data_IF_738551223615
#
_entry.id   IF_738551223615
#
_cell.length_a   1.000
_cell.length_b   1.000
_cell.length_c   1.000
_cell.angle_alpha   90.00
_cell.angle_beta   90.00
_cell.angle_gamma   90.00
#
_symmetry.space_group_name_H-M   'P 1'
#
loop_
_entity.id
_entity.type
_entity.pdbx_description
1 polymer ?
#
# COMPACT_ATOMS: atom_id res chain seq x y z
N UNK A 1 -5.53 -23.76 -17.65
CA UNK A 1 -4.61 -22.64 -17.45
C UNK A 1 -3.45 -22.44 -16.72
N UNK A 2 -2.42 -22.36 -18.22
CA UNK A 2 -1.08 -22.21 -17.07
C UNK A 2 -1.01 -20.99 -16.64
N UNK A 3 -0.73 -21.39 -15.25
CA UNK A 3 -0.10 -20.43 -15.00
C UNK A 3 0.96 -20.11 -14.92
N UNK A 4 1.30 -18.77 -15.82
CA UNK A 4 2.46 -17.93 -16.14
C UNK A 4 2.82 -17.81 -14.63
N UNK A 5 4.03 -18.57 -14.59
CA UNK A 5 4.70 -17.74 -13.51
C UNK A 5 5.80 -16.49 -14.27
N UNK A 6 5.30 -15.46 -13.24
CA UNK A 6 5.83 -13.67 -13.87
C UNK A 6 7.28 -14.21 -13.50
N UNK A 7 8.20 -14.25 -14.66
CA UNK A 7 9.58 -14.47 -13.96
C UNK A 7 10.35 -12.97 -14.61
N UNK A 8 10.35 -12.60 -13.27
CA UNK A 8 11.03 -11.40 -12.82
C UNK A 8 10.41 -10.18 -12.71
N UNK A 9 9.14 -10.20 -11.65
CA UNK A 9 8.05 -9.44 -11.57
C UNK A 9 8.52 -8.03 -11.11
N UNK A 10 8.44 -6.57 -12.00
CA UNK A 10 8.23 -5.60 -11.11
C UNK A 10 6.86 -5.24 -10.60
N UNK A 11 7.93 -5.10 -9.26
CA UNK A 11 6.69 -4.97 -7.66
C UNK A 11 6.88 -3.46 -7.64
N UNK A 12 5.94 -2.66 -7.89
CA UNK A 12 5.47 -1.16 -7.74
C UNK A 12 4.98 -0.97 -5.97
N UNK A 13 5.45 -0.10 -5.02
CA UNK A 13 5.22 0.27 -3.34
C UNK A 13 5.26 1.77 -3.90
N UNK A 14 3.76 2.27 -3.75
CA UNK A 14 3.19 3.78 -3.70
C UNK A 14 2.61 3.92 -2.21
N UNK A 15 3.54 5.29 -1.91
CA UNK A 15 3.55 5.11 -0.65
C UNK A 15 4.42 4.50 0.47
N UNK A 16 5.78 4.70 -0.24
CA UNK A 16 6.95 3.55 0.11
C UNK A 16 7.73 4.38 1.53
N UNK A 17 7.56 5.79 1.49
CA UNK A 17 8.18 6.32 2.49
C UNK A 17 7.22 6.02 4.04
N UNK A 18 6.15 5.12 4.40
CA UNK A 18 5.92 4.89 5.52
C UNK A 18 6.61 4.30 6.24
N UNK A 19 7.85 3.98 5.58
CA UNK A 19 9.14 2.95 6.51
C UNK A 19 8.64 1.55 7.18
N UNK A 20 7.77 2.02 8.32
CA UNK A 20 7.44 0.26 9.38
C UNK A 20 6.79 -0.44 8.46
N UNK A 21 5.46 -0.23 7.74
CA UNK A 21 4.99 -1.15 7.05
C UNK A 21 5.52 -1.72 5.31
N UNK A 22 6.20 -0.39 4.84
CA UNK A 22 6.88 -0.93 3.77
C UNK A 22 7.99 -1.67 3.65
N UNK A 23 8.89 -1.43 4.18
CA UNK A 23 9.76 -2.10 4.55
C UNK A 23 9.70 -3.32 4.88
N UNK A 24 8.41 -3.68 6.34
CA UNK A 24 8.06 -4.83 6.55
C UNK A 24 8.27 -5.73 5.49
N UNK A 25 7.12 -4.78 4.87
CA UNK A 25 6.31 -6.07 3.52
C UNK A 25 7.30 -6.08 2.02
N UNK A 26 8.62 -5.57 2.13
CA UNK A 26 9.50 -6.31 1.38
C UNK A 26 10.25 -7.11 1.88
N UNK A 27 10.94 -6.77 2.77
CA UNK A 27 11.52 -8.00 3.98
C UNK A 27 10.51 -9.23 3.48
N UNK A 28 8.94 -9.26 3.69
CA UNK A 28 7.65 -10.57 3.54
C UNK A 28 8.26 -10.75 1.93
N UNK A 29 8.40 -10.07 1.18
CA UNK A 29 8.22 -10.23 -0.68
C UNK A 29 10.00 -11.02 -0.60
N UNK A 30 10.94 -10.44 0.01
CA UNK A 30 12.24 -11.17 -0.29
C UNK A 30 12.73 -12.45 0.45
N UNK A 31 11.14 -12.84 1.12
CA UNK A 31 11.58 -13.85 2.06
C UNK A 31 11.40 -15.01 1.45
N UNK A 32 10.13 -14.81 0.21
CA UNK A 32 10.09 -15.53 -1.09
C UNK A 32 11.23 -16.01 -2.26
N UNK A 33 11.87 -17.44 -2.48
CA UNK A 33 13.00 -17.35 -3.39
C UNK A 33 12.43 -16.66 -4.60
N UNK A 34 11.18 -17.07 -5.01
CA UNK A 34 10.19 -16.61 -5.81
C UNK A 34 10.37 -15.53 -7.05
N UNK A 35 10.57 -14.56 -5.89
CA UNK A 35 10.25 -13.11 -5.67
C UNK A 35 11.75 -12.20 -5.65
N UNK A 36 13.29 -12.84 -5.80
CA UNK A 36 14.19 -12.11 -5.50
C UNK A 36 14.64 -11.81 -6.28
N UNK A 37 14.41 -12.66 -7.78
CA UNK A 37 14.69 -11.72 -8.85
C UNK A 37 13.88 -10.38 -9.48
N UNK A 38 12.98 -9.65 -8.57
CA UNK A 38 11.96 -8.79 -9.12
C UNK A 38 12.85 -7.66 -8.96
N UNK A 39 12.04 -6.70 -9.83
CA UNK A 39 12.80 -5.38 -9.84
C UNK A 39 11.73 -4.47 -8.62
N UNK A 40 11.93 -4.17 -7.36
CA UNK A 40 11.30 -3.00 -6.14
C UNK A 40 11.01 -1.58 -6.69
N UNK A 41 9.96 -1.40 -7.43
CA UNK A 41 10.12 0.16 -8.01
C UNK A 41 9.42 0.81 -6.66
N UNK A 42 10.23 1.64 -5.90
CA UNK A 42 9.76 2.68 -4.61
C UNK A 42 9.13 3.60 -4.41
N UNK A 43 8.35 4.10 -4.91
CA UNK A 43 7.31 5.51 -4.70
C UNK A 43 6.42 6.50 -3.55
N UNK A 44 7.12 7.54 -3.25
CA UNK A 44 6.47 8.31 -2.41
C UNK A 44 7.06 9.99 -3.22
N UNK A 45 5.56 10.78 -2.75
CA UNK A 45 6.21 11.73 -3.08
C UNK A 45 6.66 12.89 -2.31
N UNK A 46 7.22 12.27 -1.32
CA UNK A 46 8.06 12.89 -0.22
C UNK A 46 9.55 11.91 -0.20
N UNK A 47 10.88 12.65 -0.56
CA UNK A 47 11.90 12.11 -1.03
C UNK A 47 12.76 11.80 0.16
N UNK A 48 12.26 12.96 1.46
CA UNK A 48 12.84 12.28 2.73
C UNK A 48 13.05 11.10 3.51
N UNK A 49 11.40 10.95 2.97
CA UNK A 49 11.31 9.64 3.39
C UNK A 49 11.06 8.85 3.48
N UNK A 50 11.38 8.62 1.58
CA UNK A 50 11.57 7.84 0.41
C UNK A 50 13.05 7.06 1.09
N UNK A 51 14.04 8.03 0.70
CA UNK A 51 15.37 7.57 0.84
C UNK A 51 15.30 6.83 1.81
N UNK A 52 15.24 6.75 2.73
CA UNK A 52 15.49 6.03 4.06
C UNK A 52 15.06 4.90 4.25
N UNK A 53 14.27 4.47 3.31
CA UNK A 53 13.44 3.23 2.81
C UNK A 53 14.15 2.35 1.69
N UNK A 54 14.54 2.95 0.93
CA UNK A 54 15.47 2.54 -0.18
C UNK A 54 16.96 2.26 0.00
N UNK A 55 17.41 2.86 1.11
CA UNK A 55 18.78 2.47 1.83
C UNK A 55 18.49 1.55 2.31
N UNK A 56 17.59 1.37 3.58
CA UNK A 56 17.59 0.06 3.88
C UNK A 56 17.29 -0.95 3.24
N UNK A 57 16.37 -0.87 1.84
CA UNK A 57 16.02 -2.04 0.82
C UNK A 57 17.28 -2.17 0.63
N UNK A 58 17.98 -1.37 0.08
CA UNK A 58 19.37 -1.68 -0.92
C UNK A 58 20.59 -3.04 0.23
N UNK A 59 20.51 -2.05 1.48
CA UNK A 59 21.20 -3.33 2.61
C UNK A 59 20.90 -4.21 2.48
N UNK A 60 19.46 -4.33 2.89
CA UNK A 60 18.59 -5.87 3.40
C UNK A 60 19.27 -6.89 1.94
N UNK A 61 19.20 -5.66 0.72
CA UNK A 61 19.57 -6.50 -0.35
C UNK A 61 21.34 -7.30 -0.53
N UNK A 62 22.27 -6.33 -0.66
CA UNK A 62 23.47 -6.48 -0.44
C UNK A 62 23.78 -7.51 0.99
N UNK A 63 23.31 -7.76 1.96
CA UNK A 63 23.59 -8.48 2.84
C UNK A 63 23.44 -9.94 3.17
N UNK A 64 22.28 -9.61 1.86
CA UNK A 64 21.59 -11.50 1.71
C UNK A 64 22.18 -11.90 0.18
N UNK A 65 22.62 -10.70 -0.30
CA UNK A 65 23.07 -11.14 -2.01
C UNK A 65 22.44 -11.67 -2.90
N UNK A 66 21.06 -11.00 -2.56
CA UNK A 66 19.73 -11.40 -3.68
C UNK A 66 19.93 -10.38 -4.71
N UNK A 67 19.41 -11.02 -5.92
CA UNK A 67 19.44 -10.45 -7.25
C UNK A 67 18.74 -9.17 -7.65
N UNK A 68 17.97 -8.95 -6.65
CA UNK A 68 16.97 -8.01 -6.32
C UNK A 68 16.98 -6.41 -6.75
N UNK A 69 16.12 -5.95 -7.73
CA UNK A 69 16.70 -4.56 -8.59
C UNK A 69 15.95 -3.52 -7.48
N UNK A 70 16.34 -2.53 -7.16
CA UNK A 70 16.04 -1.40 -6.42
C UNK A 70 15.61 0.29 -7.32
N UNK A 71 14.81 0.52 -7.62
CA UNK A 71 14.23 1.50 -7.85
C UNK A 71 13.68 2.68 -7.10
N UNK A 72 14.04 3.91 -7.46
CA UNK A 72 13.10 4.54 -6.27
C UNK A 72 12.67 5.81 -6.86
N UNK A 73 11.71 6.05 -6.84
CA UNK A 73 11.01 7.78 -7.77
C UNK A 73 10.12 8.82 -6.90
N UNK A 74 9.85 10.11 -7.21
CA UNK A 74 8.92 10.45 -7.07
C UNK A 74 7.52 11.09 -7.86
N UNK A 75 7.87 10.58 -9.11
CA UNK A 75 7.28 10.11 -10.77
C UNK A 75 6.51 8.85 -10.35
N UNK A 76 5.21 9.38 -10.04
CA UNK A 76 4.54 7.97 -10.05
C UNK A 76 4.25 7.12 -11.21
N UNK A 77 4.26 8.35 -12.19
CA UNK A 77 3.79 7.70 -13.53
C UNK A 77 4.97 6.67 -14.36
N UNK A 78 6.19 6.89 -13.94
CA UNK A 78 7.73 6.05 -13.93
C UNK A 78 7.55 5.39 -13.00
N UNK A 79 7.10 4.81 -11.82
CA UNK A 79 6.92 4.05 -11.18
C UNK A 79 5.95 2.68 -11.60
N UNK A 80 4.85 3.41 -11.96
CA UNK A 80 3.58 2.43 -12.89
C UNK A 80 4.31 1.77 -13.77
N UNK A 81 5.00 2.14 -14.90
CA UNK A 81 5.37 1.81 -16.11
C UNK A 81 6.22 0.36 -15.92
N UNK A 82 5.40 -0.52 -16.88
CA UNK A 82 5.57 -1.79 -16.74
C UNK A 82 5.55 -2.79 -15.35
N UNK A 83 4.70 -2.01 -14.25
CA UNK A 83 4.47 -2.77 -13.48
C UNK A 83 3.56 -4.18 -13.64
N UNK A 84 3.86 -4.91 -12.72
CA UNK A 84 3.03 -6.70 -12.63
C UNK A 84 2.35 -6.47 -11.75
N UNK A 85 2.58 -5.85 -10.87
CA UNK A 85 1.67 -5.98 -9.01
C UNK A 85 2.38 -4.21 -8.91
N UNK A 86 1.07 -4.34 -8.28
CA UNK A 86 1.19 -1.87 -7.84
C UNK A 86 0.61 -2.61 -5.81
N UNK A 87 1.19 -2.24 -5.04
CA UNK A 87 0.88 -1.85 -3.68
C UNK A 87 0.91 -0.63 -2.97
N UNK A 88 -0.38 -0.44 -2.72
CA UNK A 88 -0.78 0.77 -2.15
C UNK A 88 -0.84 0.97 -0.73
N UNK A 89 0.33 1.67 -0.16
CA UNK A 89 0.39 1.92 1.27
C UNK A 89 0.52 3.36 1.73
N UNK A 90 -0.33 4.30 1.07
CA UNK A 90 -0.13 5.68 1.48
C UNK A 90 -0.83 5.91 2.50
N UNK A 91 -1.46 7.02 3.08
CA UNK A 91 -1.61 8.31 3.92
C UNK A 91 -1.86 9.29 3.19
N UNK A 92 -2.89 9.92 2.58
CA UNK A 92 -3.33 11.76 2.34
C UNK A 92 -3.11 12.72 3.00
N UNK A 93 -2.24 13.16 3.57
CA UNK A 93 -2.41 14.17 4.46
C UNK A 93 -1.73 14.17 6.02
N UNK A 94 -0.93 12.48 5.81
CA UNK A 94 0.01 12.59 6.99
C UNK A 94 -1.06 12.02 7.92
N UNK A 95 -0.64 12.48 9.23
CA UNK A 95 -0.93 12.78 10.87
C UNK A 95 -1.75 13.98 11.25
N UNK A 96 -1.54 15.02 10.30
CA UNK A 96 -2.14 16.27 10.62
C UNK A 96 -3.65 16.36 10.10
N UNK A 97 -3.64 15.70 8.80
CA UNK A 97 -4.79 15.72 8.12
C UNK A 97 -6.18 14.51 9.13
N UNK A 98 -4.95 13.52 9.60
CA UNK A 98 -5.51 12.46 10.24
C UNK A 98 -6.62 12.96 11.82
N UNK A 99 -5.37 13.98 12.68
CA UNK A 99 -6.08 15.10 13.63
C UNK A 99 -7.60 15.55 13.29
N UNK A 100 -7.95 15.68 12.14
CA UNK A 100 -9.14 16.40 11.36
C UNK A 100 -10.05 15.33 11.41
N UNK A 101 -9.71 14.06 11.00
CA UNK A 101 -10.69 13.15 11.12
C UNK A 101 -11.56 12.88 11.98
N UNK A 102 -10.81 12.56 12.88
CA UNK A 102 -11.04 12.57 14.32
C UNK A 102 -11.77 13.99 14.97
N UNK A 103 -11.21 15.17 15.50
CA UNK A 103 -11.34 16.27 16.04
C UNK A 103 -12.71 16.97 15.56
N UNK A 104 -12.79 16.69 14.07
CA UNK A 104 -13.72 17.30 13.56
C UNK A 104 -15.33 16.93 14.10
N UNK A 105 -15.40 15.27 13.92
CA UNK A 105 -16.48 14.87 14.12
C UNK A 105 -16.89 14.84 15.60
N UNK A 106 -15.63 15.15 16.63
CA UNK A 106 -15.94 14.87 17.85
C UNK A 106 -16.49 15.94 18.43
N UNK A 107 -16.54 17.34 17.45
CA UNK A 107 -16.77 18.62 17.69
C UNK A 107 -18.68 18.70 17.91
N UNK A 108 -19.37 17.58 17.07
CA UNK A 108 -19.83 17.11 16.84
C UNK A 108 -21.03 15.65 17.56
N UNK A 109 -20.26 15.97 19.00
CA UNK A 109 -20.58 14.31 19.45
C UNK A 109 -20.71 12.89 18.97
N UNK A 110 -19.64 12.88 17.98
CA UNK A 110 -19.44 11.59 17.49
C UNK A 110 -17.83 11.47 17.77
N UNK A 111 -17.80 10.61 18.64
CA UNK A 111 -16.61 10.04 19.19
C UNK A 111 -16.22 8.72 18.53
N UNK A 112 -15.19 8.87 17.76
CA UNK A 112 -14.53 7.61 17.43
C UNK A 112 -13.14 6.96 17.50
N UNK A 113 -12.98 5.65 18.10
CA UNK A 113 -11.38 5.09 18.12
C UNK A 113 -10.51 5.67 17.34
N UNK A 114 -10.85 5.46 16.08
CA UNK A 114 -9.55 5.30 14.81
C UNK A 114 -9.73 6.77 13.76
N UNK A 115 -11.51 6.02 13.51
CA UNK A 115 -12.22 7.10 12.16
C UNK A 115 -11.26 7.39 11.16
N UNK A 116 -10.54 6.08 10.71
CA UNK A 116 -9.89 5.98 9.47
C UNK A 116 -10.46 5.27 7.81
N UNK A 117 -11.49 4.35 8.93
CA UNK A 117 -11.66 3.17 7.41
C UNK A 117 -13.88 3.81 7.19
N UNK A 118 -14.43 3.57 8.70
CA UNK A 118 -15.88 3.84 9.02
C UNK A 118 -15.71 5.10 9.70
N UNK A 119 -17.18 5.65 9.43
CA UNK A 119 -17.85 7.01 10.06
C UNK A 119 -17.39 8.27 9.81
N UNK A 120 -17.51 9.29 10.05
CA UNK A 120 -17.17 10.65 9.39
C UNK A 120 -15.60 11.05 9.03
N UNK A 121 -14.82 10.65 9.74
CA UNK A 121 -13.40 10.75 9.68
C UNK A 121 -13.18 9.57 8.17
N UNK A 122 -13.55 8.19 8.16
CA UNK A 122 -13.39 7.15 7.10
C UNK A 122 -13.59 7.82 5.89
N UNK A 123 -14.76 8.70 5.99
CA UNK A 123 -15.30 9.71 4.87
C UNK A 123 -14.64 10.61 4.49
N UNK A 124 -14.19 11.36 5.57
CA UNK A 124 -13.35 12.42 5.24
C UNK A 124 -11.80 11.73 4.37
N UNK A 125 -10.92 10.79 4.89
CA UNK A 125 -10.06 9.93 4.53
C UNK A 125 -10.32 9.28 3.04
N UNK A 126 -11.12 9.28 2.62
CA UNK A 126 -11.74 8.64 1.42
C UNK A 126 -11.36 10.03 0.80
N UNK A 127 -12.34 10.84 0.37
CA UNK A 127 -12.79 12.20 -0.08
C UNK A 127 -11.23 12.61 -0.56
N UNK A 128 -10.34 13.03 0.27
CA UNK A 128 -9.09 13.84 0.54
C UNK A 128 -7.93 12.99 -0.05
N UNK A 129 -8.57 11.35 -0.46
CA UNK A 129 -7.60 10.28 -0.70
C UNK A 129 -8.07 9.82 -2.56
N UNK A 130 -9.39 10.61 -2.81
CA UNK A 130 -10.09 10.26 -4.43
C UNK A 130 -9.03 10.90 -5.44
N UNK A 131 -8.03 12.22 -5.42
CA UNK A 131 -7.48 12.74 -6.16
C UNK A 131 -6.14 11.84 -6.26
N UNK A 132 -5.21 11.39 -5.74
CA UNK A 132 -4.71 10.73 -5.57
C UNK A 132 -4.88 8.96 -6.39
N UNK A 133 -5.90 8.87 -5.97
CA UNK A 133 -6.71 7.49 -6.47
C UNK A 133 -7.23 7.69 -8.04
N UNK A 134 -7.59 8.47 -8.63
CA UNK A 134 -7.56 9.02 -9.75
C UNK A 134 -6.39 9.10 -10.59
N UNK A 135 -5.64 10.13 -10.28
CA UNK A 135 -4.44 9.57 -10.70
C UNK A 135 -3.77 8.80 -10.93
N UNK A 136 -3.57 7.45 -9.91
CA UNK A 136 -3.47 6.35 -10.29
C UNK A 136 -3.72 5.04 -11.11
N UNK A 137 -4.77 5.79 -11.54
CA UNK A 137 -6.20 4.89 -12.13
C UNK A 137 -5.66 5.35 -13.62
N UNK A 138 -5.45 6.32 -13.50
CA UNK A 138 -5.45 7.26 -14.90
C UNK A 138 -4.09 7.19 -16.19
N UNK A 139 -2.95 6.87 -15.05
CA UNK A 139 -1.75 6.27 -15.22
C UNK A 139 -1.75 4.72 -15.58
N UNK A 140 -2.52 3.96 -14.84
CA UNK A 140 -2.12 2.57 -14.53
C UNK A 140 -2.81 1.72 -15.87
N UNK A 141 -3.47 2.68 -16.30
CA UNK A 141 -4.67 1.74 -17.49
C UNK A 141 -4.09 2.54 -18.94
N UNK A 142 -3.03 3.34 -18.61
CA UNK A 142 -1.89 3.16 -20.10
C UNK A 142 -0.90 2.75 -19.99
N UNK A 143 -0.10 2.58 -18.90
CA UNK A 143 0.94 1.83 -18.76
C UNK A 143 1.32 0.90 -18.22
N UNK A 144 0.27 0.22 -17.37
CA UNK A 144 0.43 -1.12 -16.95
C UNK A 144 -1.27 -1.45 -16.55
N UNK A 145 -1.85 -1.85 -17.70
CA UNK A 145 -3.19 -2.17 -17.52
C UNK A 145 -3.60 -3.71 -17.32
N UNK A 146 -2.33 -4.59 -17.28
CA UNK A 146 -2.36 -6.11 -16.78
C UNK A 146 -2.14 -6.09 -15.11
N UNK A 147 -1.47 -4.96 -14.67
CA UNK A 147 -1.18 -4.70 -13.34
C UNK A 147 -2.40 -5.70 -12.26
N UNK A 148 -1.90 -6.32 -11.41
CA UNK A 148 -2.28 -6.75 -10.19
C UNK A 148 -2.88 -5.59 -9.19
N UNK A 149 -3.41 -5.19 -8.85
CA UNK A 149 -3.42 -3.83 -7.61
C UNK A 149 -3.50 -4.48 -5.82
N UNK A 150 -3.09 -4.17 -5.14
CA UNK A 150 -3.13 -4.50 -3.43
C UNK A 150 -3.22 -3.57 -2.74
N UNK A 151 -4.15 -3.07 -2.44
CA UNK A 151 -4.38 -1.62 -1.72
C UNK A 151 -4.51 -2.28 -0.22
N UNK A 152 -3.52 -1.67 0.63
CA UNK A 152 -3.62 -1.57 2.20
C UNK A 152 -4.11 -0.59 2.68
N UNK A 153 -4.19 0.73 1.92
CA UNK A 153 -4.36 1.99 2.12
C UNK A 153 -5.77 2.40 2.90
N UNK A 154 -6.13 3.09 4.21
CA UNK A 154 -7.30 2.93 3.94
C UNK A 154 -8.15 4.44 3.59
N UNK A 155 -8.93 3.84 3.88
CA UNK A 155 -10.33 3.67 3.94
C UNK A 155 -10.54 2.17 3.20
N UNK A 156 -10.02 0.81 3.33
CA UNK A 156 -9.35 0.10 2.25
C UNK A 156 -10.88 -0.39 1.24
N UNK A 157 -11.60 -0.91 2.31
CA UNK A 157 -13.28 -1.22 1.25
C UNK A 157 -13.43 -0.03 -0.12
N UNK A 158 -13.57 1.09 0.90
CA UNK A 158 -14.01 2.01 -0.19
C UNK A 158 -13.34 2.50 -1.10
N UNK A 159 -11.91 2.89 -0.56
CA UNK A 159 -10.69 2.46 -1.37
C UNK A 159 -10.66 1.77 -2.73
N UNK A 160 -10.60 0.35 -2.17
CA UNK A 160 -10.66 -1.01 -3.17
C UNK A 160 -11.69 -0.67 -3.95
N UNK A 161 -13.36 -0.57 -3.94
CA UNK A 161 -14.42 -0.32 -4.42
C UNK A 161 -13.84 0.11 -5.45
N UNK A 162 -13.40 1.79 -5.03
CA UNK A 162 -13.71 2.71 -6.23
C UNK A 162 -12.55 2.50 -7.15
N UNK A 163 -11.31 2.03 -6.79
CA UNK A 163 -10.28 1.67 -7.83
C UNK A 163 -10.70 0.72 -8.87
N UNK A 164 -11.85 -0.36 -8.46
CA UNK A 164 -12.67 -1.40 -9.31
C UNK A 164 -13.43 -0.88 -10.09
N UNK A 165 -13.71 0.48 -9.74
CA UNK A 165 -15.08 1.12 -10.75
C UNK A 165 -14.03 1.83 -11.48
N UNK A 166 -12.94 2.05 -11.36
CA UNK A 166 -11.89 3.06 -12.38
C UNK A 166 -11.53 2.28 -13.35
N UNK A 167 -11.62 0.84 -13.40
CA UNK A 167 -11.27 -0.08 -14.18
C UNK A 167 -10.46 -0.97 -13.66
N UNK A 168 -9.80 -0.53 -12.64
CA UNK A 168 -8.17 -1.60 -12.55
C UNK A 168 -8.57 -2.98 -11.72
N UNK A 169 -7.99 -4.03 -11.82
CA UNK A 169 -7.84 -5.32 -11.11
C UNK A 169 -7.31 -5.44 -9.19
N UNK A 170 -8.19 -5.03 -8.51
CA UNK A 170 -7.69 -4.30 -7.43
C UNK A 170 -7.92 -5.11 -6.29
N UNK A 171 -7.15 -5.83 -5.49
CA UNK A 171 -7.70 -6.82 -3.93
C UNK A 171 -7.41 -5.80 -3.05
N UNK A 172 -8.39 -5.72 -1.97
CA UNK A 172 -7.72 -4.48 -0.35
C UNK A 172 -7.51 -5.88 0.41
N UNK A 173 -6.08 -5.73 1.21
CA UNK A 173 -5.85 -6.51 2.53
C UNK A 173 -6.16 -5.89 3.54
N UNK A 174 -6.68 -6.41 4.54
CA UNK A 174 -6.32 -5.51 6.09
C UNK A 174 -6.00 -6.70 6.95
N UNK A 175 -5.43 -6.44 7.77
CA UNK A 175 -4.87 -7.17 8.66
C UNK A 175 -5.86 -7.50 10.59
N UNK A 176 -6.84 -7.19 10.50
CA UNK A 176 -8.06 -6.81 11.38
C UNK A 176 -8.45 -8.44 11.46
N UNK A 177 -8.43 -9.01 10.56
CA UNK A 177 -9.63 -10.30 10.67
C UNK A 177 -8.83 -11.26 11.27
N UNK A 178 -6.89 -11.22 10.60
CA UNK A 178 -5.94 -12.32 11.27
C UNK A 178 -5.97 -11.55 12.90
N UNK A 179 -5.87 -10.72 13.12
CA UNK A 179 -5.89 -10.06 14.83
C UNK A 179 -6.79 -10.62 15.23
N UNK A 180 -8.14 -10.13 15.24
CA UNK A 180 -9.57 -10.43 15.85
C UNK A 180 -9.42 -11.76 16.36
N UNK A 181 -9.12 -12.25 15.06
CA UNK A 181 -9.67 -14.13 15.20
C UNK A 181 -8.20 -14.59 16.22
N UNK A 182 -7.35 -14.19 16.24
CA UNK A 182 -6.16 -14.68 17.47
C UNK A 182 -6.46 -13.75 18.92
N UNK A 183 -6.91 -12.53 19.05
CA UNK A 183 -7.17 -12.43 20.05
C UNK A 183 -8.30 -12.79 20.44
N UNK A 184 -9.57 -13.26 20.20
CA UNK A 184 -10.54 -13.74 20.61
C UNK A 184 -10.27 -15.74 20.98
N UNK A 185 -9.22 -16.04 19.75
CA UNK A 185 -8.59 -17.86 20.32
C UNK A 185 -8.44 -17.50 21.38
N UNK A 186 -7.19 -16.68 21.63
CA UNK A 186 -6.21 -16.37 23.18
C UNK A 186 -7.34 -16.34 24.38
N UNK A 187 -8.62 -15.47 24.05
CA UNK A 187 -9.27 -15.38 25.24
C UNK A 187 -10.17 -15.96 25.52
N UNK A 188 -10.60 -17.55 24.86
CA UNK A 188 -10.98 -18.06 24.57
C UNK A 188 -10.37 -19.24 25.37
N UNK A 189 -8.91 -19.36 25.34
CA UNK A 189 -8.45 -20.78 25.40
C UNK A 189 -8.19 -21.59 24.09
N UNK A 190 -8.43 -21.03 22.95
CA UNK A 190 -9.03 -22.05 22.21
C UNK A 190 -7.96 -21.89 21.02
N UNK A 191 -7.47 -23.01 20.16
CA UNK A 191 -6.23 -23.14 18.83
C UNK A 191 -7.07 -22.48 17.83
#
# INVERSE_FOLDING_TARGET
MTTTHLKSPKITLIGAGGFVFPFRLIGDILSFPALRESTLSLMDINPDKLGPVADATRELIDHHGFPTTVEETTDRRAALDGADIVIITFQVGGVESYRHDVEIPRRYGIDQTVGDTIGPGGVFRFLRSVPAYDQIAADALEVCPDATFINYANPMAMATAYLNAKGLRTVGLCHSVQGTTRMLARTLGVP
#
